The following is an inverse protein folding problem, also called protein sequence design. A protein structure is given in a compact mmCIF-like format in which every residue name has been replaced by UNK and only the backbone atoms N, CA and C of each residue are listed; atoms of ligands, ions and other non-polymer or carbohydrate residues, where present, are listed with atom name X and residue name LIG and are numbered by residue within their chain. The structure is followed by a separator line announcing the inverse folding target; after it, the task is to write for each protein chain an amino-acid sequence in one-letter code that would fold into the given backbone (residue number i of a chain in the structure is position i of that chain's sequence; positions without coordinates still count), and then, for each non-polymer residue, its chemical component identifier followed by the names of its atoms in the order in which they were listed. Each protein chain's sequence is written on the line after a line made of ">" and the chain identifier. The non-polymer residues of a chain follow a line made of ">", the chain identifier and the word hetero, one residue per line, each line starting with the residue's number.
data_IF_560266148132
#
_entry.id   IF_560266148132
#
_cell.length_a   1.000
_cell.length_b   1.000
_cell.length_c   1.000
_cell.angle_alpha   90.00
_cell.angle_beta   90.00
_cell.angle_gamma   90.00
#
_symmetry.space_group_name_H-M   'P 1'
#
loop_
_entity.id
_entity.type
_entity.pdbx_description
1 polymer ?
#
# COMPACT_ATOMS: atom_id res chain seq x y z
N UNK A 1 -20.80 8.51 -3.35
CA UNK A 1 -19.12 7.94 -3.00
C UNK A 1 -18.53 7.89 -4.49
N UNK A 2 -17.86 9.25 -5.15
CA UNK A 2 -17.28 8.87 -6.50
C UNK A 2 -16.13 7.97 -6.30
N UNK A 3 -15.23 7.89 -5.35
CA UNK A 3 -13.74 7.54 -5.35
C UNK A 3 -13.85 7.36 -4.04
N UNK A 4 -13.08 6.09 -3.52
CA UNK A 4 -12.54 4.97 -2.59
C UNK A 4 -10.76 5.39 -2.29
N UNK A 5 -10.29 6.15 -1.78
CA UNK A 5 -8.65 5.94 -1.25
C UNK A 5 -8.60 5.38 -0.14
N UNK A 6 -7.79 3.77 -0.70
CA UNK A 6 -7.31 3.10 0.83
C UNK A 6 -5.87 3.70 0.88
N UNK A 7 -5.53 4.57 1.96
CA UNK A 7 -4.42 4.87 2.08
C UNK A 7 -3.53 4.35 3.82
N UNK A 8 -5.00 4.18 4.52
CA UNK A 8 -4.35 3.83 6.05
C UNK A 8 -3.15 2.99 5.92
N UNK A 9 -2.03 3.25 6.75
CA UNK A 9 -0.70 2.04 6.37
C UNK A 9 -0.13 2.87 7.87
N UNK A 10 0.18 1.34 8.59
CA UNK A 10 1.67 1.30 9.46
C UNK A 10 2.41 0.29 8.95
N UNK A 11 3.60 0.57 10.01
CA UNK A 11 4.83 -0.45 9.76
C UNK A 11 5.52 -0.47 10.34
N UNK A 12 5.87 -2.33 10.62
CA UNK A 12 6.07 -2.78 11.86
C UNK A 12 7.88 -3.35 10.97
N UNK A 13 8.94 -3.28 12.07
CA UNK A 13 10.03 -3.33 11.54
C UNK A 13 10.91 -4.65 12.20
N UNK A 14 11.10 -5.73 11.86
CA UNK A 14 11.71 -6.68 13.02
C UNK A 14 12.01 -8.67 12.07
N UNK A 15 13.21 -8.70 12.50
CA UNK A 15 13.34 -10.37 11.88
C UNK A 15 12.28 -11.12 11.71
N UNK A 16 11.51 -12.45 11.63
CA UNK A 16 10.44 -12.86 11.16
C UNK A 16 11.04 -14.57 12.36
N UNK A 17 11.87 -14.66 12.95
CA UNK A 17 11.99 -15.43 13.81
C UNK A 17 11.89 -14.71 15.28
N UNK A 18 12.09 -13.23 15.42
CA UNK A 18 11.97 -12.04 16.38
C UNK A 18 10.66 -12.01 16.53
N UNK A 19 9.52 -11.62 15.39
CA UNK A 19 8.32 -10.83 15.40
C UNK A 19 7.42 -11.41 16.26
N UNK A 20 6.58 -10.44 16.98
CA UNK A 20 5.47 -11.04 18.25
C UNK A 20 4.25 -11.25 17.37
N UNK A 21 3.50 -12.08 16.97
CA UNK A 21 2.46 -12.53 16.58
C UNK A 21 1.44 -11.17 16.88
N UNK A 22 1.12 -10.19 17.70
CA UNK A 22 0.73 -9.29 17.78
C UNK A 22 0.51 -7.64 16.54
N UNK A 23 2.13 -8.21 16.50
CA UNK A 23 2.74 -6.95 15.81
C UNK A 23 2.48 -7.47 14.57
N UNK A 24 2.88 -8.59 13.89
CA UNK A 24 2.44 -8.93 12.87
C UNK A 24 1.50 -9.03 12.38
N UNK A 25 -0.11 -9.00 12.86
CA UNK A 25 -1.50 -9.33 13.11
C UNK A 25 -1.72 -7.58 12.90
N UNK A 26 -1.21 -6.68 14.30
CA UNK A 26 -1.38 -5.38 13.50
C UNK A 26 -1.75 -4.81 12.01
N UNK A 27 -0.12 -5.50 11.58
CA UNK A 27 0.22 -5.14 10.44
C UNK A 27 -0.62 -5.02 9.39
N UNK A 28 -1.21 -6.57 9.20
CA UNK A 28 -1.92 -7.60 8.29
C UNK A 28 -3.51 -6.68 8.50
N UNK A 29 -3.93 -6.39 9.26
CA UNK A 29 -5.06 -6.34 9.80
C UNK A 29 -5.70 -4.99 9.74
N UNK A 30 -4.35 -3.38 9.99
CA UNK A 30 -4.84 -2.65 9.43
C UNK A 30 -4.64 -2.07 7.97
N UNK A 31 -3.86 -3.22 7.45
CA UNK A 31 -3.23 -2.26 6.47
C UNK A 31 -4.32 -3.01 5.11
N UNK A 32 -4.56 -4.15 5.19
CA UNK A 32 -5.01 -5.05 4.16
C UNK A 32 -6.08 -5.58 4.43
N UNK A 33 -6.79 -5.92 6.08
CA UNK A 33 -7.86 -6.23 6.62
C UNK A 33 -8.87 -5.17 6.50
N UNK A 34 -7.97 -4.49 6.65
CA UNK A 34 -8.97 -2.66 7.15
C UNK A 34 -9.30 -2.54 5.63
N UNK A 35 -8.17 -2.42 4.91
CA UNK A 35 -8.12 -1.59 3.30
C UNK A 35 -9.46 -2.89 2.18
N UNK A 36 -9.73 -3.76 2.79
CA UNK A 36 -10.31 -5.04 2.80
C UNK A 36 -11.97 -4.98 2.53
N UNK A 37 -12.40 -4.51 4.21
CA UNK A 37 -13.62 -4.36 4.91
C UNK A 37 -14.22 -2.87 4.47
N UNK A 38 -13.36 -1.77 4.14
CA UNK A 38 -13.74 -0.56 3.63
C UNK A 38 -14.09 -0.36 2.23
N UNK A 39 -13.55 -1.38 1.38
CA UNK A 39 -13.49 -1.59 -0.70
C UNK A 39 -14.70 -2.11 -0.41
N UNK A 40 -15.16 -3.33 0.20
CA UNK A 40 -15.96 -4.37 -0.05
C UNK A 40 -17.76 -3.82 0.32
N UNK A 41 -17.19 -3.00 1.98
CA UNK A 41 -18.57 -2.18 1.95
C UNK A 41 -18.79 -0.85 1.06
N UNK A 42 -17.86 -0.22 0.33
CA UNK A 42 -18.02 0.41 -0.48
C UNK A 42 -18.34 -0.03 -1.84
N UNK A 43 -18.23 -1.28 -2.53
CA UNK A 43 -18.63 -1.86 -3.57
C UNK A 43 -19.90 -2.59 -3.24
N UNK A 44 -20.24 -2.62 -2.13
CA UNK A 44 -21.89 -3.36 -1.74
C UNK A 44 -22.89 -2.04 -2.24
N UNK A 45 -22.16 -0.37 -1.67
CA UNK A 45 -23.41 0.45 -1.73
C UNK A 45 -22.97 1.09 -3.02
N UNK A 46 -22.06 0.86 -4.07
CA UNK A 46 -22.36 0.82 -5.64
C UNK A 46 -23.38 0.34 -6.09
N UNK A 47 -22.74 -0.76 -5.79
CA UNK A 47 -24.17 -1.93 -6.53
C UNK A 47 -25.52 -1.74 -6.28
N UNK A 48 -25.73 -1.41 -5.22
CA UNK A 48 -27.24 -1.34 -4.51
C UNK A 48 -27.83 0.12 -4.97
N UNK A 49 -27.04 1.02 -5.04
CA UNK A 49 -27.34 2.30 -5.48
C UNK A 49 -27.60 2.11 -7.54
N UNK A 50 -26.68 1.03 -8.02
CA UNK A 50 -26.63 0.99 -9.79
C UNK A 50 -26.03 2.16 -9.97
N UNK A 51 -24.96 2.10 -9.13
CA UNK A 51 -23.78 3.21 -9.46
C UNK A 51 -22.60 3.00 -9.48
N UNK A 52 -21.75 3.53 -10.83
CA UNK A 52 -20.09 3.16 -11.08
C UNK A 52 -19.41 4.07 -10.02
N UNK A 53 -18.19 3.29 -10.00
CA UNK A 53 -17.29 3.77 -9.02
C UNK A 53 -15.56 4.04 -9.30
N UNK A 54 -14.92 4.03 -8.24
CA UNK A 54 -13.21 3.96 -8.75
C UNK A 54 -12.81 3.82 -7.25
N UNK A 55 -12.01 2.56 -7.00
CA UNK A 55 -11.61 2.34 -5.71
C UNK A 55 -9.44 2.28 -5.75
N UNK A 56 -9.17 3.34 -5.35
CA UNK A 56 -7.55 3.37 -5.52
C UNK A 56 -6.84 2.76 -4.22
N UNK A 57 -6.07 1.96 -4.33
CA UNK A 57 -5.38 1.01 -3.20
C UNK A 57 -3.93 1.73 -3.49
N UNK A 58 -3.37 1.80 -2.18
CA UNK A 58 -2.40 2.56 -2.44
C UNK A 58 -1.16 1.06 -1.40
N UNK A 59 -0.33 0.51 -2.69
CA UNK A 59 0.60 -0.69 -2.41
C UNK A 59 1.74 0.31 -2.20
N UNK A 60 2.94 -0.63 -3.15
CA UNK A 60 4.70 0.15 -3.05
C UNK A 60 5.09 -0.66 -4.02
N UNK A 61 5.86 -0.17 -4.42
CA UNK A 61 6.56 -0.80 -5.33
C UNK A 61 7.69 -2.11 -4.85
N UNK A 62 7.56 -1.95 -3.37
CA UNK A 62 8.60 -3.34 -3.16
C UNK A 62 7.49 -4.60 -2.61
N UNK A 63 6.17 -4.41 -3.04
CA UNK A 63 4.85 -5.35 -3.20
C UNK A 63 5.85 -6.55 -3.65
N UNK A 64 6.17 -6.73 -4.91
CA UNK A 64 6.66 -7.99 -5.23
C UNK A 64 8.11 -8.40 -4.80
N UNK A 65 8.65 -7.67 -3.77
CA UNK A 65 10.23 -7.84 -3.63
C UNK A 65 10.26 -7.95 -1.70
N UNK A 66 10.71 -9.22 -1.20
CA UNK A 66 11.26 -9.54 -0.02
C UNK A 66 11.90 -8.33 0.48
N UNK A 67 12.12 -7.95 1.49
CA UNK A 67 13.07 -7.08 2.88
C UNK A 67 13.15 -7.42 3.65
N UNK A 68 14.25 -8.52 4.21
CA UNK A 68 14.59 -8.20 5.34
C UNK A 68 14.60 -7.61 6.45
N UNK A 69 13.50 -8.21 7.68
CA UNK A 69 13.19 -7.31 9.01
C UNK A 69 11.65 -6.53 8.61
N UNK A 70 11.08 -6.75 7.12
CA UNK A 70 10.11 -6.46 6.96
C UNK A 70 9.01 -6.93 6.25
N UNK A 71 8.68 -8.56 7.08
CA UNK A 71 7.66 -9.89 6.54
C UNK A 71 6.40 -9.16 7.03
N UNK A 72 5.93 -8.11 7.48
CA UNK A 72 4.55 -8.40 7.20
C UNK A 72 3.99 -6.85 6.19
N UNK A 73 5.24 -5.82 6.40
CA UNK A 73 4.93 -4.66 5.38
C UNK A 73 4.77 -5.74 3.91
N UNK A 74 5.87 -6.92 3.72
CA UNK A 74 6.27 -7.29 2.29
C UNK A 74 4.69 -7.74 1.76
N UNK A 75 4.33 -8.58 2.90
CA UNK A 75 3.05 -9.72 3.12
C UNK A 75 1.84 -8.72 2.61
N UNK A 76 1.41 -7.90 3.49
CA UNK A 76 0.62 -6.23 3.04
C UNK A 76 0.71 -6.43 1.41
N UNK A 77 1.80 -5.87 1.33
CA UNK A 77 2.12 -4.86 0.29
C UNK A 77 1.34 -5.84 -1.09
N UNK A 78 2.04 -7.27 -1.06
CA UNK A 78 1.90 -8.54 -2.07
C UNK A 78 0.47 -8.55 -2.45
N UNK A 79 -0.64 -8.55 -1.13
CA UNK A 79 -1.73 -9.13 -0.58
C UNK A 79 -2.86 -8.04 -1.13
N UNK A 80 -2.03 -6.93 -1.28
CA UNK A 80 -3.06 -5.35 -1.61
C UNK A 80 -3.18 -5.40 -3.41
N UNK A 81 -1.75 -5.96 -4.03
CA UNK A 81 -1.71 -5.71 -5.46
C UNK A 81 -2.81 -6.95 -5.56
N UNK A 82 -2.73 -8.14 -5.03
CA UNK A 82 -3.54 -9.53 -5.87
C UNK A 82 -4.84 -9.10 -5.37
N UNK A 83 -5.22 -8.66 -4.58
CA UNK A 83 -6.87 -7.90 -3.79
C UNK A 83 -7.08 -6.76 -5.10
N UNK A 84 -6.16 -6.12 -5.12
CA UNK A 84 -7.03 -4.83 -6.37
C UNK A 84 -6.91 -5.62 -7.55
N UNK A 85 -6.06 -6.63 -8.02
CA UNK A 85 -6.70 -7.13 -9.35
C UNK A 85 -8.11 -8.52 -9.33
N UNK A 86 -8.09 -9.24 -8.37
CA UNK A 86 -9.49 -9.90 -8.17
C UNK A 86 -10.48 -8.98 -7.87
N UNK A 87 -10.78 -7.59 -7.19
CA UNK A 87 -12.04 -7.07 -7.25
C UNK A 87 -12.08 -6.05 -8.21
N UNK A 88 -11.01 -5.94 -8.67
CA UNK A 88 -11.33 -5.38 -10.30
C UNK A 88 -12.15 -5.98 -11.37
N UNK A 89 -11.62 -7.60 -10.99
CA UNK A 89 -12.24 -8.69 -12.13
C UNK A 89 -13.73 -8.95 -11.30
N UNK A 90 -14.01 -8.77 -10.38
CA UNK A 90 -15.14 -8.96 -9.68
C UNK A 90 -16.10 -7.86 -10.25
N UNK A 91 -16.15 -6.63 -9.57
CA UNK A 91 -16.45 -5.64 -10.15
C UNK A 91 -16.25 -4.80 -11.65
N UNK A 92 -15.82 -5.27 -12.18
CA UNK A 92 -16.09 -4.67 -13.76
C UNK A 92 -17.48 -4.81 -14.01
N UNK A 93 -18.27 -5.94 -13.80
CA UNK A 93 -19.67 -5.76 -14.32
C UNK A 93 -20.94 -4.97 -13.90
N UNK A 94 -19.76 -3.75 -12.38
CA UNK A 94 -20.94 -3.29 -12.00
C UNK A 94 -20.08 -1.56 -12.56
N UNK A 95 -19.58 -1.58 -13.59
CA UNK A 95 -19.05 -0.31 -13.53
C UNK A 95 -17.58 0.16 -12.72
N UNK A 96 -17.20 -0.68 -11.82
CA UNK A 96 -16.65 -0.22 -10.73
C UNK A 96 -15.26 -0.85 -11.18
N UNK A 97 -14.25 0.09 -11.23
CA UNK A 97 -13.17 0.43 -11.50
C UNK A 97 -12.16 0.01 -9.69
N UNK A 98 -11.43 -0.94 -9.96
CA UNK A 98 -10.56 -0.68 -8.78
C UNK A 98 -8.76 -0.60 -9.27
N UNK A 99 -7.87 -0.28 -9.06
CA UNK A 99 -6.71 0.48 -9.14
C UNK A 99 -5.86 0.91 -7.94
N UNK A 100 -4.19 0.25 -8.16
CA UNK A 100 -3.53 0.10 -7.05
C UNK A 100 -2.33 1.20 -8.02
N UNK A 101 -1.63 2.18 -6.78
CA UNK A 101 -0.63 2.88 -7.32
C UNK A 101 0.40 3.00 -6.02
N UNK A 102 1.28 2.38 -6.71
CA UNK A 102 2.64 1.30 -6.11
C UNK A 102 3.85 2.88 -6.16
N UNK A 103 3.85 3.61 -4.69
CA UNK A 103 4.74 4.70 -4.68
C UNK A 103 6.07 4.26 -4.46
N UNK A 104 7.24 4.90 -4.94
CA UNK A 104 8.30 4.61 -4.45
C UNK A 104 8.87 5.49 -3.16
N UNK A 105 10.08 5.75 -2.79
CA UNK A 105 10.15 5.86 -1.27
C UNK A 105 9.64 7.52 -1.54
N UNK A 106 9.08 7.93 -0.73
CA UNK A 106 8.56 9.01 -0.25
C UNK A 106 8.73 9.51 0.92
N UNK A 107 9.36 10.93 1.20
CA UNK A 107 9.82 12.02 2.37
C UNK A 107 8.38 11.66 3.46
N UNK A 108 7.87 11.38 4.37
CA UNK A 108 7.61 11.81 5.41
C UNK A 108 8.06 11.82 6.72
N UNK A 109 6.91 12.31 7.58
CA UNK A 109 7.55 12.05 8.96
C UNK A 109 7.84 10.59 9.81
N UNK A 110 7.58 9.59 9.14
CA UNK A 110 7.95 8.52 9.54
C UNK A 110 9.42 7.67 9.02
N UNK A 111 9.69 8.54 8.10
CA UNK A 111 11.22 7.98 7.54
C UNK A 111 12.24 9.28 7.04
N UNK A 112 12.13 10.38 7.21
CA UNK A 112 12.65 11.45 7.01
C UNK A 112 14.42 11.38 7.57
N UNK A 113 14.17 10.81 8.65
CA UNK A 113 15.45 10.81 9.58
C UNK A 113 16.56 9.83 8.83
N UNK A 114 15.44 8.70 8.32
CA UNK A 114 16.16 7.46 7.68
C UNK A 114 17.53 8.00 6.13
N UNK A 115 16.39 8.56 5.57
CA UNK A 115 17.59 9.35 4.28
C UNK A 115 18.38 9.93 4.93
N UNK A 116 18.85 10.41 5.82
CA UNK A 116 20.37 11.40 6.58
C UNK A 116 21.08 10.50 6.86
N UNK A 117 20.89 9.46 6.97
CA UNK A 117 21.71 8.19 7.75
C UNK A 117 22.41 7.53 6.26
N UNK A 118 23.67 6.95 6.15
CA UNK A 118 24.47 6.34 5.60
C UNK A 118 24.01 5.19 4.74
N UNK A 119 23.01 4.38 4.93
CA UNK A 119 21.85 3.46 4.78
C UNK A 119 21.37 4.31 3.56
N UNK A 120 20.61 5.19 4.25
CA UNK A 120 19.27 6.00 3.54
C UNK A 120 20.24 6.55 2.03
N UNK A 121 21.56 7.51 2.29
CA UNK A 121 22.12 7.90 1.24
C UNK A 121 22.78 7.42 0.61
N UNK A 122 23.25 5.92 0.16
CA UNK A 122 23.40 4.76 -0.49
C UNK A 122 21.92 3.94 -1.26
N UNK A 123 20.95 4.30 -0.69
CA UNK A 123 19.44 4.31 -0.99
C UNK A 123 18.79 4.69 -2.14
N UNK A 124 19.29 6.14 -1.88
CA UNK A 124 18.68 7.62 -2.84
C UNK A 124 19.89 7.53 -4.20
N UNK A 125 21.10 6.72 -3.62
CA UNK A 125 22.02 7.17 -4.82
C UNK A 125 21.10 5.54 -5.82
N UNK A 126 20.62 4.56 -5.59
CA UNK A 126 19.88 3.23 -6.31
C UNK A 126 19.09 3.53 -6.97
N UNK A 127 18.10 5.08 -6.75
CA UNK A 127 17.26 5.56 -7.00
C UNK A 127 17.68 6.27 -8.83
N UNK A 128 16.88 6.03 -9.99
CA UNK A 128 17.19 6.14 -10.66
C UNK A 128 17.01 7.81 -11.42
N UNK A 129 16.20 8.65 -10.37
CA UNK A 129 16.42 9.93 -10.29
C UNK A 129 17.17 10.76 -9.19
N UNK A 130 17.44 9.71 -8.41
CA UNK A 130 18.95 9.59 -7.55
C UNK A 130 17.80 11.28 -6.35
N UNK A 131 16.72 10.89 -6.81
CA UNK A 131 15.51 11.60 -5.24
C UNK A 131 14.87 10.84 -4.91
N UNK A 132 14.46 11.28 -3.41
CA UNK A 132 12.75 10.75 -2.90
C UNK A 132 11.95 11.80 -3.34
N UNK A 133 10.70 11.40 -3.32
CA UNK A 133 9.56 11.64 -3.73
C UNK A 133 9.05 12.79 -2.81
N UNK A 134 8.41 13.62 -2.59
CA UNK A 134 7.38 14.74 -1.84
C UNK A 134 6.26 14.43 -1.80
N UNK A 135 5.82 14.41 -0.70
CA UNK A 135 4.37 14.65 -0.39
C UNK A 135 3.43 16.08 -1.25
N UNK A 136 2.76 15.30 -2.09
CA UNK A 136 2.43 16.65 -3.56
C UNK A 136 2.79 16.02 -4.96
N UNK A 137 3.94 15.70 -4.96
CA UNK A 137 4.85 15.09 -6.35
C UNK A 137 4.89 13.76 -6.31
N UNK A 138 3.55 12.66 -5.99
CA UNK A 138 3.36 11.21 -6.25
C UNK A 138 4.69 10.95 -7.44
N UNK A 139 4.59 11.35 -8.65
CA UNK A 139 5.02 11.31 -10.18
C UNK A 139 6.35 11.04 -10.36
N UNK A 140 7.00 9.58 -9.77
CA UNK A 140 7.80 9.19 -10.47
C UNK A 140 9.32 9.47 -9.75
N UNK A 141 9.14 8.71 -8.65
CA UNK A 141 11.19 8.71 -8.23
C UNK A 141 12.21 7.77 -8.47
#
# INVERSE_FOLDING_TARGET
>A
MDVLVNNSGIAHGELALEIENADWDRVIDTNLRGAWLVAREAGKRLVQAGQPGSIINIASIRGPGGIEGRDPVCCFQGGMIQMTRTLALEWAQHGIRVNAIAPGFITTDMNQAFFGTEPGARMVKRIPMRRVGEPGNSTVC
#
